data_IF_824305222723
#
_entry.id   IF_824305222723
#
_cell.length_a   1.000
_cell.length_b   1.000
_cell.length_c   1.000
_cell.angle_alpha   90.00
_cell.angle_beta   90.00
_cell.angle_gamma   90.00
#
_symmetry.space_group_name_H-M   'P 1'
#
loop_
_entity.id
_entity.type
_entity.pdbx_description
1 polymer ?
#
# COMPACT_ATOMS: atom_id res chain seq x y z
N UNK A 1 -3.89 -45.96 47.50
CA UNK A 1 -5.11 -46.31 48.34
C UNK A 1 -6.15 -45.34 47.44
N UNK A 2 -7.28 -45.76 47.48
CA UNK A 2 -8.48 -45.31 47.19
C UNK A 2 -8.97 -44.39 46.64
N UNK A 3 -9.86 -44.50 45.10
CA UNK A 3 -11.05 -43.51 44.82
C UNK A 3 -12.51 -43.23 46.01
N UNK A 4 -12.56 -42.12 45.63
CA UNK A 4 -13.71 -42.02 45.18
C UNK A 4 -14.60 -40.76 44.97
N UNK A 5 -15.36 -41.08 44.17
CA UNK A 5 -16.50 -40.04 43.29
C UNK A 5 -18.05 -40.46 43.98
N UNK A 6 -19.14 -39.82 43.65
CA UNK A 6 -19.87 -38.48 43.79
C UNK A 6 -21.30 -38.12 44.35
N UNK A 7 -21.65 -37.49 44.42
CA UNK A 7 -23.21 -36.93 45.13
C UNK A 7 -23.84 -36.26 44.58
N UNK A 8 -25.29 -36.46 43.88
CA UNK A 8 -26.04 -36.08 43.18
C UNK A 8 -27.21 -35.58 43.75
N UNK A 9 -28.03 -34.59 42.80
CA UNK A 9 -29.36 -34.68 42.64
C UNK A 9 -30.31 -34.08 43.21
N UNK A 10 -31.04 -32.74 43.36
CA UNK A 10 -32.79 -32.62 43.26
C UNK A 10 -32.90 -31.27 43.53
N UNK A 11 -33.91 -30.87 42.45
CA UNK A 11 -35.32 -31.61 41.78
C UNK A 11 -35.99 -30.62 42.04
N UNK A 12 -37.07 -29.85 41.00
CA UNK A 12 -38.30 -29.70 40.71
C UNK A 12 -38.69 -27.79 41.14
N UNK A 13 -39.12 -27.33 39.72
CA UNK A 13 -39.60 -26.07 39.61
C UNK A 13 -41.64 -26.69 39.93
N UNK A 14 -42.24 -25.56 39.79
CA UNK A 14 -42.98 -24.31 39.88
C UNK A 14 -44.06 -24.30 40.69
N UNK A 15 -44.38 -22.89 40.59
CA UNK A 15 -46.18 -22.21 40.89
C UNK A 15 -46.12 -20.83 39.89
N UNK A 16 -47.14 -21.01 38.94
CA UNK A 16 -47.42 -19.58 38.33
C UNK A 16 -48.80 -19.40 38.63
N UNK A 17 -49.24 -18.05 38.24
CA UNK A 17 -50.83 -17.96 37.73
C UNK A 17 -50.82 -16.16 37.57
N UNK A 18 -50.99 -16.22 36.79
CA UNK A 18 -51.91 -15.93 35.60
C UNK A 18 -53.18 -14.87 35.92
N UNK A 19 -53.80 -14.03 34.51
CA UNK A 19 -54.71 -13.07 35.02
C UNK A 19 -54.45 -11.45 34.71
N UNK A 20 -54.81 -10.92 34.00
CA UNK A 20 -56.46 -11.00 33.01
C UNK A 20 -56.16 -10.03 31.98
N UNK A 21 -56.75 -9.86 30.84
CA UNK A 21 -57.20 -8.77 29.69
C UNK A 21 -57.87 -8.11 29.37
N UNK A 22 -58.06 -7.35 28.27
CA UNK A 22 -58.97 -6.25 28.24
C UNK A 22 -58.66 -5.09 28.02
N UNK A 23 -58.89 -3.96 27.32
CA UNK A 23 -59.99 -3.49 26.52
C UNK A 23 -59.82 -2.25 25.43
N UNK A 24 -60.39 -2.02 24.34
CA UNK A 24 -59.91 -1.39 23.72
C UNK A 24 -60.52 -0.16 23.79
N UNK A 25 -60.34 0.91 22.95
CA UNK A 25 -61.17 2.14 22.71
C UNK A 25 -60.48 3.18 21.65
N UNK A 26 -60.89 3.48 20.62
CA UNK A 26 -60.62 4.67 20.15
C UNK A 26 -61.83 5.76 20.44
N UNK A 27 -60.96 7.08 20.21
CA UNK A 27 -61.72 8.62 19.64
C UNK A 27 -60.47 9.65 19.40
N UNK A 28 -61.50 10.48 18.17
CA UNK A 28 -60.87 11.45 17.68
C UNK A 28 -61.69 12.64 17.86
N UNK A 29 -61.23 13.78 18.15
CA UNK A 29 -61.94 15.18 17.67
C UNK A 29 -61.65 16.25 18.75
N UNK A 30 -61.44 17.40 18.69
CA UNK A 30 -61.66 18.43 17.07
C UNK A 30 -60.60 19.51 17.88
N UNK A 31 -60.16 20.17 16.65
CA UNK A 31 -60.31 21.31 16.05
C UNK A 31 -60.82 22.61 16.80
N UNK A 32 -60.01 23.67 17.38
CA UNK A 32 -60.12 25.43 16.72
C UNK A 32 -59.18 26.64 17.80
N UNK A 33 -58.80 27.15 16.80
CA UNK A 33 -57.96 27.96 17.83
C UNK A 33 -56.51 29.09 17.23
N UNK A 34 -56.74 29.09 15.91
CA UNK A 34 -55.75 30.14 15.73
C UNK A 34 -56.37 31.76 15.98
N UNK A 35 -56.02 32.85 16.16
CA UNK A 35 -54.85 33.32 14.96
C UNK A 35 -53.76 34.35 15.88
N UNK A 36 -52.58 34.80 14.43
CA UNK A 36 -51.55 35.39 14.96
C UNK A 36 -50.01 35.18 15.14
N UNK A 37 -49.09 35.17 14.31
CA UNK A 37 -49.05 36.29 13.16
C UNK A 37 -47.66 35.89 12.82
N UNK A 38 -47.12 36.33 11.46
CA UNK A 38 -46.06 37.27 10.85
C UNK A 38 -44.50 36.12 10.63
N UNK A 39 -43.76 35.64 9.58
CA UNK A 39 -44.00 35.66 8.61
C UNK A 39 -42.92 35.24 7.75
N UNK A 40 -43.32 35.24 6.14
CA UNK A 40 -42.47 35.01 5.33
C UNK A 40 -41.33 33.64 5.00
N UNK A 41 -41.70 33.02 4.06
CA UNK A 41 -40.86 32.20 2.66
C UNK A 41 -39.86 32.75 2.24
N UNK A 42 -39.28 32.38 1.25
CA UNK A 42 -38.73 32.56 -0.01
C UNK A 42 -37.83 31.30 -0.51
N UNK A 43 -37.92 30.12 -1.21
CA UNK A 43 -37.21 29.88 -2.29
C UNK A 43 -38.03 30.57 -3.91
N UNK A 44 -37.46 30.63 -5.00
CA UNK A 44 -37.06 30.05 -5.19
C UNK A 44 -36.02 29.33 -6.49
N UNK A 45 -35.34 28.96 -6.94
CA UNK A 45 -36.12 27.74 -8.22
C UNK A 45 -35.13 28.64 -9.85
N UNK A 46 -34.34 27.22 -10.14
CA UNK A 46 -33.88 27.50 -12.01
C UNK A 46 -32.56 28.27 -12.22
N UNK A 47 -31.77 27.64 -13.12
CA UNK A 47 -31.56 26.86 -13.77
C UNK A 47 -30.73 27.67 -14.93
N UNK A 48 -29.74 26.47 -16.14
CA UNK A 48 -28.99 26.91 -17.09
C UNK A 48 -27.33 27.50 -16.55
N UNK A 49 -26.33 27.18 -17.04
CA UNK A 49 -25.82 26.70 -18.06
C UNK A 49 -24.80 26.90 -18.79
N UNK A 50 -23.20 26.25 -19.36
CA UNK A 50 -22.47 26.95 -19.52
C UNK A 50 -21.11 26.60 -19.09
N UNK A 51 -20.29 25.14 -19.85
CA UNK A 51 -18.97 25.36 -20.29
C UNK A 51 -17.95 26.63 -21.06
N UNK A 52 -17.46 26.82 -21.42
CA UNK A 52 -16.22 26.63 -21.75
C UNK A 52 -14.79 26.66 -20.96
N UNK A 53 -13.75 25.60 -20.98
CA UNK A 53 -12.28 25.91 -21.22
C UNK A 53 -11.68 27.31 -21.15
N UNK A 54 -10.57 27.41 -20.43
CA UNK A 54 -8.93 27.25 -21.09
C UNK A 54 -8.89 28.26 -19.77
N UNK A 55 -6.96 27.68 -19.95
CA UNK A 55 -5.86 28.58 -19.67
C UNK A 55 -5.28 28.33 -18.32
N UNK A 56 -4.31 27.68 -18.35
CA UNK A 56 -2.68 27.41 -17.73
C UNK A 56 -1.87 28.96 -17.43
N UNK A 57 -1.34 29.71 -16.44
CA UNK A 57 -0.66 30.72 -16.58
C UNK A 57 0.63 29.84 -16.73
N UNK A 58 1.71 30.10 -17.37
CA UNK A 58 2.31 31.29 -17.65
C UNK A 58 3.93 31.84 -17.06
N UNK A 59 4.31 30.92 -17.72
CA UNK A 59 6.06 31.39 -17.04
C UNK A 59 6.57 32.93 -16.97
N UNK A 60 6.76 33.53 -15.98
CA UNK A 60 7.44 34.69 -15.46
C UNK A 60 8.62 34.57 -15.79
N UNK A 61 9.47 35.17 -16.85
CA UNK A 61 10.57 35.59 -16.11
C UNK A 61 11.25 36.69 -15.58
N UNK A 62 11.65 36.40 -14.61
CA UNK A 62 12.83 37.39 -13.98
C UNK A 62 14.24 37.76 -14.07
N UNK A 63 14.92 38.57 -14.46
CA UNK A 63 16.17 39.08 -15.08
C UNK A 63 17.03 39.31 -13.34
N UNK A 64 18.22 39.12 -13.52
CA UNK A 64 19.29 38.91 -12.43
C UNK A 64 19.86 39.93 -11.04
N UNK A 65 20.29 39.81 -10.54
CA UNK A 65 21.05 40.87 -9.89
C UNK A 65 22.23 39.90 -9.24
N UNK A 66 23.37 39.88 -8.87
CA UNK A 66 24.53 39.27 -8.84
C UNK A 66 25.08 39.75 -7.81
N UNK A 67 25.18 39.23 -6.02
CA UNK A 67 25.89 40.17 -5.42
C UNK A 67 26.59 39.28 -4.70
N UNK A 68 28.09 39.15 -4.99
CA UNK A 68 28.98 37.94 -4.83
C UNK A 68 29.89 38.70 -2.96
N UNK A 69 29.50 37.62 -2.24
CA UNK A 69 30.05 37.37 -0.79
C UNK A 69 31.19 36.01 -1.00
N UNK A 70 32.19 35.95 -0.34
CA UNK A 70 33.66 35.10 -0.59
C UNK A 70 34.18 34.80 0.34
N UNK A 71 34.37 33.80 0.61
CA UNK A 71 34.98 32.28 1.36
C UNK A 71 34.04 32.07 2.69
N UNK A 72 34.31 30.63 3.13
CA UNK A 72 33.97 30.54 4.55
C UNK A 72 34.48 28.68 3.89
N UNK A 73 35.56 27.96 3.98
CA UNK A 73 36.02 26.69 3.94
C UNK A 73 34.71 25.46 4.28
N UNK A 74 34.66 25.16 2.86
CA UNK A 74 33.51 24.46 2.39
C UNK A 74 33.42 22.63 3.04
N UNK A 75 32.88 22.06 3.57
CA UNK A 75 32.55 20.72 3.71
C UNK A 75 32.09 20.87 2.63
N UNK A 76 32.36 19.86 1.56
CA UNK A 76 32.02 19.48 -0.02
C UNK A 76 29.94 19.44 0.74
N UNK A 77 29.09 19.72 0.10
CA UNK A 77 27.73 19.05 0.06
C UNK A 77 27.59 17.84 -0.39
N UNK A 78 27.23 16.94 0.32
CA UNK A 78 26.70 15.98 -0.32
C UNK A 78 25.38 15.66 -1.03
N UNK A 79 25.77 15.63 -2.43
CA UNK A 79 25.52 15.88 -4.05
C UNK A 79 23.93 14.43 -3.83
N UNK A 80 23.22 14.85 -3.29
CA UNK A 80 21.64 14.03 -3.12
C UNK A 80 21.35 13.39 -4.71
N UNK A 81 21.77 14.31 -5.51
CA UNK A 81 20.89 14.40 -6.99
C UNK A 81 21.99 13.28 -7.95
N UNK A 82 22.46 11.71 -7.47
CA UNK A 82 22.93 10.93 -8.32
C UNK A 82 21.74 10.39 -9.22
N UNK A 83 21.69 10.08 -9.93
CA UNK A 83 20.81 9.49 -10.92
C UNK A 83 21.03 8.30 -10.77
N UNK A 84 20.01 7.20 -9.92
CA UNK A 84 20.84 5.70 -9.89
C UNK A 84 21.40 5.34 -11.73
N UNK A 85 22.19 4.67 -11.45
CA UNK A 85 23.20 4.13 -12.68
C UNK A 85 22.37 2.42 -13.18
N UNK A 86 22.20 2.33 -14.46
CA UNK A 86 21.13 0.80 -14.60
C UNK A 86 22.19 -0.13 -13.90
N UNK A 87 23.39 -0.22 -13.45
CA UNK A 87 23.40 -1.02 -12.22
C UNK A 87 22.85 -1.78 -10.88
N UNK A 88 21.83 -0.65 -10.76
CA UNK A 88 21.04 -0.88 -9.03
C UNK A 88 19.73 -1.45 -9.99
N UNK A 89 19.30 -0.98 -10.92
CA UNK A 89 18.24 -1.71 -11.20
C UNK A 89 18.55 -3.23 -11.73
N UNK A 90 19.59 -3.55 -12.12
CA UNK A 90 20.40 -4.64 -12.81
C UNK A 90 20.52 -5.18 -11.62
N UNK A 91 21.00 -4.61 -10.30
CA UNK A 91 21.36 -5.40 -8.87
C UNK A 91 20.14 -5.68 -8.23
N UNK A 92 18.86 -5.52 -8.68
CA UNK A 92 17.34 -5.40 -7.94
C UNK A 92 16.85 -6.64 -8.82
N UNK A 93 17.06 -6.47 -10.15
CA UNK A 93 16.04 -6.97 -11.33
C UNK A 93 16.16 -9.22 -10.95
N UNK A 94 17.87 -9.63 -10.87
CA UNK A 94 18.42 -10.91 -10.36
C UNK A 94 17.92 -11.32 -8.55
N UNK A 95 17.54 -10.51 -8.44
CA UNK A 95 16.80 -10.55 -6.80
C UNK A 95 15.49 -11.49 -6.66
N UNK A 96 15.42 -12.29 -5.73
CA UNK A 96 13.76 -12.27 -5.14
C UNK A 96 13.69 -10.87 -4.64
N UNK A 97 12.61 -10.14 -4.77
CA UNK A 97 12.30 -9.22 -4.07
C UNK A 97 10.53 -9.29 -3.30
N UNK A 98 10.27 -9.02 -2.09
CA UNK A 98 9.27 -9.13 -1.61
C UNK A 98 8.89 -7.29 -1.99
N UNK A 99 7.80 -7.15 -2.34
CA UNK A 99 7.24 -5.59 -1.82
C UNK A 99 6.06 -6.06 -0.98
N UNK A 100 6.46 -5.09 -0.22
CA UNK A 100 6.05 -4.90 1.08
C UNK A 100 4.26 -3.28 1.30
N UNK A 101 3.49 -3.95 0.79
CA UNK A 101 2.20 -2.87 0.88
C UNK A 101 1.39 -3.05 1.78
N UNK A 102 1.43 -2.19 2.49
CA UNK A 102 0.13 -1.61 3.55
C UNK A 102 -1.23 -1.64 3.48
N UNK A 103 -1.18 -1.55 2.26
CA UNK A 103 -2.91 -1.77 1.82
C UNK A 103 -2.98 -2.00 0.29
N UNK A 104 -4.05 -2.60 -0.30
CA UNK A 104 -3.92 -2.46 -2.06
C UNK A 104 -4.19 -1.42 -2.70
N UNK A 105 -3.10 -0.99 -3.21
CA UNK A 105 -2.42 -0.44 -4.03
C UNK A 105 -1.38 0.84 -3.77
N UNK A 106 -0.91 0.62 -2.16
CA UNK A 106 0.54 1.25 -2.12
C UNK A 106 1.74 1.24 -3.08
N UNK A 107 1.88 0.14 -3.24
CA UNK A 107 2.84 -0.31 -4.37
C UNK A 107 3.08 0.52 -5.81
N UNK A 108 1.67 0.11 -6.06
CA UNK A 108 1.34 0.37 -7.43
C UNK A 108 1.69 2.16 -7.47
N UNK A 109 0.95 2.47 -6.42
CA UNK A 109 1.20 3.88 -6.30
C UNK A 109 2.57 4.43 -5.72
N UNK A 110 3.47 4.13 -4.98
CA UNK A 110 4.64 4.76 -4.71
C UNK A 110 5.64 4.01 -5.62
N UNK A 111 5.38 3.10 -5.74
CA UNK A 111 6.68 2.59 -6.80
C UNK A 111 6.43 1.53 -8.55
N UNK A 112 5.24 1.76 -8.85
CA UNK A 112 4.43 1.09 -9.87
C UNK A 112 5.33 1.18 -10.79
N UNK A 113 6.33 2.49 -11.09
CA UNK A 113 7.20 2.56 -12.04
C UNK A 113 8.48 1.62 -12.27
N UNK A 114 8.91 1.46 -11.19
CA UNK A 114 10.14 0.36 -10.37
C UNK A 114 9.45 -0.75 -10.74
N UNK A 115 8.58 -1.51 -10.14
CA UNK A 115 7.71 -2.87 -10.83
C UNK A 115 7.55 -2.99 -12.04
N UNK A 116 7.19 -1.96 -12.82
CA UNK A 116 7.42 -1.90 -14.37
C UNK A 116 8.49 -2.32 -15.03
N UNK A 117 9.48 -1.85 -14.49
CA UNK A 117 10.81 -1.57 -15.07
C UNK A 117 11.51 -2.93 -14.27
N UNK A 118 11.13 -3.59 -13.12
CA UNK A 118 12.03 -4.73 -12.83
C UNK A 118 11.13 -6.19 -13.53
N UNK A 119 9.91 -6.19 -13.62
CA UNK A 119 9.33 -7.40 -14.44
C UNK A 119 9.60 -7.18 -16.20
N UNK A 120 9.44 -6.00 -16.49
CA UNK A 120 9.94 -5.61 -18.09
C UNK A 120 11.68 -6.59 -17.98
N UNK A 121 12.47 -6.28 -17.34
CA UNK A 121 13.90 -6.67 -17.09
C UNK A 121 13.95 -8.23 -16.91
N UNK A 122 13.36 -8.63 -16.06
CA UNK A 122 13.03 -10.02 -15.78
C UNK A 122 12.58 -11.01 -16.73
N UNK A 123 11.83 -10.15 -17.19
CA UNK A 123 10.80 -11.02 -19.06
C UNK A 123 12.02 -11.01 -19.96
N UNK A 124 12.54 -10.06 -19.91
CA UNK A 124 13.72 -9.87 -21.19
C UNK A 124 15.25 -10.81 -20.70
N UNK A 125 15.57 -10.66 -19.75
CA UNK A 125 16.25 -11.81 -19.14
C UNK A 125 16.33 -13.35 -19.21
N UNK A 126 14.45 -13.66 -19.24
CA UNK A 126 14.50 -15.35 -19.72
C UNK A 126 13.91 -15.91 -21.31
N UNK A 127 14.09 -14.29 -21.81
CA UNK A 127 13.80 -14.55 -23.29
C UNK A 127 15.49 -15.31 -24.05
N UNK A 128 16.01 -13.95 -23.31
CA UNK A 128 17.65 -14.34 -23.85
C UNK A 128 17.95 -15.82 -23.43
N UNK A 129 17.61 -15.93 -22.48
CA UNK A 129 18.19 -17.54 -21.54
C UNK A 129 17.35 -18.78 -22.57
N UNK A 130 16.53 -18.63 -22.85
CA UNK A 130 15.66 -19.28 -23.91
C UNK A 130 15.99 -19.53 -25.44
N UNK A 131 16.59 -18.15 -25.85
CA UNK A 131 17.03 -18.05 -27.13
C UNK A 131 18.90 -18.85 -27.05
N UNK A 132 19.37 -18.94 -26.01
CA UNK A 132 20.82 -18.92 -25.70
C UNK A 132 20.78 -20.94 -26.29
N UNK A 133 19.23 -21.77 -25.52
CA UNK A 133 19.48 -22.62 -25.53
C UNK A 133 18.45 -23.16 -26.71
N UNK A 134 18.95 -23.54 -27.90
CA UNK A 134 18.37 -23.91 -29.03
C UNK A 134 17.71 -25.19 -28.71
N UNK A 135 16.55 -25.83 -28.60
CA UNK A 135 15.81 -27.30 -28.21
C UNK A 135 17.11 -28.22 -29.41
N UNK A 136 17.50 -29.29 -28.95
CA UNK A 136 17.70 -30.53 -29.19
C UNK A 136 16.53 -31.31 -29.55
N UNK A 137 16.17 -31.37 -30.63
CA UNK A 137 14.68 -31.71 -31.66
C UNK A 137 14.90 -32.95 -31.32
N UNK A 138 14.44 -34.17 -30.22
CA UNK A 138 14.14 -35.53 -30.02
C UNK A 138 13.03 -35.86 -31.03
N UNK A 139 13.74 -35.87 -31.95
CA UNK A 139 13.55 -37.22 -33.22
C UNK A 139 13.79 -38.55 -33.04
N UNK A 140 12.82 -39.00 -31.51
CA UNK A 140 12.06 -39.95 -31.66
C UNK A 140 10.98 -40.30 -31.13
N UNK A 141 9.61 -40.31 -32.60
CA UNK A 141 8.37 -40.57 -32.47
C UNK A 141 8.07 -42.03 -32.32
N UNK A 142 7.27 -42.05 -31.21
CA UNK A 142 6.72 -43.12 -30.69
C UNK A 142 5.78 -42.57 -29.81
N UNK A 143 4.55 -42.99 -30.72
CA UNK A 143 2.79 -42.72 -30.12
C UNK A 143 2.43 -42.70 -28.80
N UNK A 144 2.13 -41.80 -27.99
CA UNK A 144 1.80 -41.86 -26.44
C UNK A 144 0.28 -42.51 -26.36
N UNK A 145 -0.53 -43.62 -25.82
CA UNK A 145 -1.62 -44.02 -25.90
C UNK A 145 -2.50 -43.45 -24.70
N UNK A 146 -3.74 -43.31 -24.56
CA UNK A 146 -4.58 -42.65 -23.45
C UNK A 146 -4.28 -42.54 -22.12
N UNK A 147 -3.48 -41.48 -21.61
CA UNK A 147 -3.73 -41.65 -19.96
C UNK A 147 -5.02 -41.66 -19.27
N UNK A 148 -5.41 -41.89 -18.03
CA UNK A 148 -6.65 -42.48 -17.17
C UNK A 148 -6.82 -40.66 -16.65
N UNK A 149 -8.03 -40.51 -16.37
CA UNK A 149 -8.24 -39.12 -15.89
C UNK A 149 -8.34 -39.85 -14.49
N UNK A 150 -7.66 -38.84 -13.39
CA UNK A 150 -8.22 -38.79 -11.38
C UNK A 150 -6.93 -37.97 -11.45
N UNK A 151 -7.33 -37.52 -10.52
CA UNK A 151 -7.00 -36.28 -9.04
C UNK A 151 -6.23 -35.01 -9.92
N UNK A 152 -7.34 -34.00 -9.50
CA UNK A 152 -6.42 -32.93 -9.46
C UNK A 152 -5.69 -32.31 -8.40
N UNK A 153 -4.23 -32.15 -8.38
CA UNK A 153 -3.02 -32.05 -7.49
C UNK A 153 -3.73 -30.26 -7.51
N UNK A 154 -3.13 -29.79 -6.41
CA UNK A 154 -3.11 -28.72 -6.07
C UNK A 154 -2.18 -27.69 -7.47
N UNK A 155 -2.74 -26.50 -7.42
CA UNK A 155 -2.02 -25.75 -8.68
C UNK A 155 -0.59 -25.71 -8.07
N UNK A 156 0.20 -26.11 -8.03
CA UNK A 156 1.66 -25.97 -8.07
C UNK A 156 2.04 -24.92 -9.32
N UNK A 157 1.01 -23.28 -9.39
CA UNK A 157 1.71 -22.45 -10.32
C UNK A 157 3.34 -21.81 -10.16
N UNK A 158 4.20 -23.16 -10.81
CA UNK A 158 5.64 -23.06 -10.71
C UNK A 158 6.28 -21.61 -11.87
N UNK A 159 5.41 -20.30 -11.24
CA UNK A 159 5.39 -19.51 -11.51
C UNK A 159 6.45 -18.42 -10.99
N UNK A 160 8.00 -19.15 -11.77
CA UNK A 160 9.19 -18.18 -10.76
C UNK A 160 9.04 -16.80 -11.06
N UNK A 161 8.72 -16.21 -10.69
CA UNK A 161 8.46 -14.78 -10.37
C UNK A 161 9.53 -13.95 -9.18
N UNK A 162 10.37 -13.84 -9.33
CA UNK A 162 11.61 -13.13 -8.37
C UNK A 162 10.83 -12.13 -8.00
N UNK A 163 9.87 -11.58 -8.30
CA UNK A 163 8.97 -10.04 -7.49
C UNK A 163 7.87 -11.05 -7.00
N UNK A 164 7.40 -10.56 -5.51
CA UNK A 164 6.07 -10.77 -4.95
C UNK A 164 5.39 -10.01 -4.42
N UNK A 165 4.42 -9.53 -4.62
CA UNK A 165 3.75 -8.55 -3.67
C UNK A 165 3.08 -9.07 -2.45
N UNK A 166 3.11 -8.47 -1.32
CA UNK A 166 2.42 -9.11 -0.24
C UNK A 166 2.08 -7.72 0.37
N UNK A 167 0.52 -8.36 0.43
CA UNK A 167 -0.45 -6.70 0.92
C UNK A 167 -0.42 -7.37 2.32
N UNK A 168 -0.48 -6.24 3.97
CA UNK A 168 -0.63 -6.71 4.82
C UNK A 168 -2.14 -6.75 5.67
N UNK A 169 -2.76 -5.56 5.25
CA UNK A 169 -4.50 -5.31 5.50
C UNK A 169 -4.94 -5.39 4.68
N UNK A 170 -5.12 -7.09 4.43
CA UNK A 170 -6.44 -7.73 3.35
C UNK A 170 -7.60 -7.45 3.78
N UNK A 171 -8.00 -7.03 4.72
CA UNK A 171 -9.36 -6.93 5.88
C UNK A 171 -9.55 -5.68 5.46
N UNK A 172 -10.57 -4.71 4.34
CA UNK A 172 -10.78 -3.34 4.78
C UNK A 172 -12.15 -2.95 4.55
N UNK A 173 -12.27 -1.47 5.32
CA UNK A 173 -13.40 -1.34 5.31
C UNK A 173 -13.58 0.05 4.75
N UNK A 174 -12.37 0.72 4.24
CA UNK A 174 -12.42 1.60 3.44
C UNK A 174 -12.12 1.93 1.34
N UNK A 175 -13.18 2.17 0.89
CA UNK A 175 -13.04 2.75 -0.49
C UNK A 175 -13.43 4.06 -1.17
N UNK A 176 -13.05 4.38 -1.79
CA UNK A 176 -13.51 5.74 -2.47
C UNK A 176 -15.33 5.69 -2.64
N UNK A 177 -15.46 4.67 -4.01
CA UNK A 177 -17.16 4.31 -3.70
C UNK A 177 -17.79 4.63 -2.70
N UNK A 178 -19.19 5.05 -2.14
CA UNK A 178 -19.43 5.03 -1.08
C UNK A 178 -20.57 4.24 -1.42
N UNK A 179 -20.59 3.68 -2.39
CA UNK A 179 -21.94 2.52 -2.24
C UNK A 179 -21.28 1.17 -2.46
N UNK A 180 -20.13 0.82 -2.17
CA UNK A 180 -19.28 -0.59 -2.30
C UNK A 180 -18.61 0.02 -0.59
N UNK A 181 -18.61 1.20 -0.31
CA UNK A 181 -18.45 0.76 1.49
C UNK A 181 -19.68 0.68 2.36
N UNK A 182 -20.95 1.07 1.60
CA UNK A 182 -22.32 0.51 1.83
C UNK A 182 -22.52 -0.87 1.71
N UNK A 183 -21.81 -1.32 0.84
CA UNK A 183 -22.18 -2.64 0.75
C UNK A 183 -21.43 -3.96 1.90
N UNK A 184 -20.29 -3.15 2.53
CA UNK A 184 -20.01 -3.99 3.96
C UNK A 184 -18.18 -3.92 3.48
N UNK A 185 -17.81 -4.52 4.10
CA UNK A 185 -16.21 -4.47 5.00
C UNK A 185 -15.54 -6.00 3.73
N UNK A 186 -16.69 -6.93 3.79
CA UNK A 186 -16.11 -8.08 2.98
C UNK A 186 -16.75 -7.17 0.99
N UNK A 187 -17.25 -6.63 1.09
CA UNK A 187 -17.41 -6.57 -0.26
C UNK A 187 -16.10 -5.53 -1.02
N UNK A 188 -15.58 -4.17 -0.10
CA UNK A 188 -14.71 -3.50 -0.29
C UNK A 188 -13.04 -4.63 -0.20
N UNK A 189 -13.40 -5.71 0.76
CA UNK A 189 -12.02 -6.41 0.80
C UNK A 189 -11.66 -7.23 -0.36
N UNK A 190 -13.02 -7.42 -0.78
CA UNK A 190 -12.74 -8.69 -1.48
C UNK A 190 -13.05 -7.71 -3.36
N UNK A 191 -13.18 -6.17 -3.53
CA UNK A 191 -12.90 -5.64 -4.33
C UNK A 191 -11.45 -5.65 -4.58
N UNK A 192 -11.02 -5.19 -3.50
CA UNK A 192 -9.40 -4.52 -3.62
C UNK A 192 -8.71 -5.81 -3.93
N UNK A 193 -9.00 -7.28 -2.91
CA UNK A 193 -8.27 -8.22 -3.07
C UNK A 193 -8.06 -8.58 -4.83
N UNK A 194 -9.11 -8.38 -5.45
CA UNK A 194 -9.16 -8.70 -7.14
C UNK A 194 -8.54 -7.35 -7.56
N UNK A 195 -9.02 -6.60 -7.13
CA UNK A 195 -7.40 -5.24 -7.99
C UNK A 195 -6.27 -5.32 -8.08
N UNK A 196 -5.82 -6.12 -6.68
CA UNK A 196 -4.43 -6.42 -6.15
C UNK A 196 -3.99 -7.41 -6.76
N UNK A 197 -4.91 -8.77 -7.19
CA UNK A 197 -5.00 -9.88 -8.11
C UNK A 197 -4.70 -9.28 -9.29
N UNK A 198 -4.99 -8.49 -10.07
CA UNK A 198 -5.08 -7.94 -11.40
C UNK A 198 -3.82 -7.28 -11.85
N UNK A 199 -3.20 -6.45 -10.70
CA UNK A 199 -2.03 -5.51 -10.72
C UNK A 199 -1.07 -6.94 -10.91
N UNK A 200 -1.11 -8.05 -10.04
CA UNK A 200 -0.34 -8.85 -9.69
C UNK A 200 -0.20 -9.90 -11.51
N UNK A 201 -1.31 -9.89 -11.79
CA UNK A 201 -1.37 -10.97 -12.84
C UNK A 201 -1.03 -10.05 -14.48
N UNK A 202 -0.95 -8.66 -14.47
CA UNK A 202 -0.19 -7.94 -15.58
C UNK A 202 0.78 -7.65 -15.33
N UNK A 203 1.27 -8.09 -14.41
CA UNK A 203 3.39 -7.55 -14.07
C UNK A 203 3.90 -9.03 -13.59
N UNK A 204 2.80 -9.85 -13.97
CA UNK A 204 3.23 -11.27 -14.15
C UNK A 204 4.32 -11.92 -12.41
N UNK A 205 3.42 -11.06 -11.40
CA UNK A 205 4.79 -11.43 -9.97
C UNK A 205 3.76 -12.15 -9.20
N UNK A 206 4.10 -12.96 -8.70
CA UNK A 206 3.31 -13.55 -7.23
C UNK A 206 2.80 -12.46 -6.34
N UNK A 207 1.71 -13.19 -5.64
CA UNK A 207 0.77 -12.41 -4.70
C UNK A 207 0.76 -13.03 -3.82
N UNK A 208 0.86 -12.78 -2.39
CA UNK A 208 0.36 -13.31 -1.18
C UNK A 208 -0.80 -11.88 -0.43
N UNK A 209 -1.77 -12.16 0.45
CA UNK A 209 -2.74 -11.35 1.08
C UNK A 209 -2.68 -11.97 2.66
N UNK A 210 -2.15 -10.57 3.78
CA UNK A 210 -2.61 -11.53 4.72
C UNK A 210 -4.12 -10.91 5.58
N UNK A 211 -4.89 -11.36 6.48
CA UNK A 211 -5.97 -11.47 6.51
C UNK A 211 -6.19 -10.21 7.61
N UNK A 212 -5.35 -9.58 7.87
CA UNK A 212 -5.20 -8.43 9.13
C UNK A 212 -6.17 -7.61 8.76
N UNK A 213 -6.71 -6.71 9.78
CA UNK A 213 -7.65 -5.65 9.65
C UNK A 213 -7.19 -4.57 9.52
N UNK A 214 -7.19 -3.27 8.75
CA UNK A 214 -6.66 -2.41 8.44
C UNK A 214 -7.54 -1.12 9.86
N UNK A 215 -7.02 -0.01 9.78
CA UNK A 215 -7.43 1.01 10.87
C UNK A 215 -9.17 1.06 10.94
N UNK A 216 -9.40 1.24 9.47
CA UNK A 216 -10.87 1.47 9.54
C UNK A 216 -11.67 0.23 10.13
N UNK A 217 -11.46 -0.81 9.77
CA UNK A 217 -12.05 -1.83 10.68
C UNK A 217 -11.64 -1.73 12.00
N UNK A 218 -10.24 -1.56 12.80
CA UNK A 218 -9.64 -1.75 13.65
C UNK A 218 -10.64 -0.54 14.97
N UNK A 219 -11.37 0.74 13.97
CA UNK A 219 -12.55 1.79 14.98
C UNK A 219 -11.10 2.70 15.29
N UNK A 220 -10.64 2.90 14.51
CA UNK A 220 -9.63 4.46 14.21
C UNK A 220 -10.81 4.92 13.28
N UNK A 221 -10.71 6.45 13.84
CA UNK A 221 -11.30 7.73 12.48
C UNK A 221 -10.00 8.52 12.24
N UNK A 222 -10.22 9.55 11.29
CA UNK A 222 -9.29 9.60 10.22
C UNK A 222 -7.80 10.56 11.34
N UNK A 223 -8.37 11.01 12.52
CA UNK A 223 -7.46 11.57 13.39
C UNK A 223 -6.58 10.25 14.04
N UNK A 224 -7.50 9.42 14.85
CA UNK A 224 -6.66 8.40 15.09
C UNK A 224 -5.87 7.75 14.54
N UNK A 225 -5.86 7.29 13.53
CA UNK A 225 -5.00 6.52 12.40
C UNK A 225 -3.97 6.87 12.13
N UNK A 226 -3.73 8.48 12.18
CA UNK A 226 -2.46 9.42 11.89
C UNK A 226 -2.11 9.85 13.07
N UNK A 227 -2.58 9.51 14.37
CA UNK A 227 -1.81 9.79 15.94
C UNK A 227 -1.73 8.73 16.98
N UNK A 228 -1.87 7.44 16.58
CA UNK A 228 -1.94 6.28 17.19
C UNK A 228 -0.07 5.51 17.23
N UNK A 229 0.58 5.32 18.78
CA UNK A 229 1.55 4.89 18.59
C UNK A 229 1.33 3.16 17.92
N UNK A 230 2.13 3.47 16.76
CA UNK A 230 2.30 1.65 16.06
C UNK A 230 2.41 0.92 17.62
N UNK A 231 3.51 0.93 18.56
CA UNK A 231 3.93 -0.18 19.77
C UNK A 231 2.40 -0.28 20.30
N UNK A 232 1.46 0.56 20.73
CA UNK A 232 -0.10 0.47 21.02
C UNK A 232 -0.90 -0.30 20.28
N UNK A 233 -0.76 -0.64 19.06
CA UNK A 233 -1.47 -1.18 18.33
C UNK A 233 -1.62 -2.57 18.36
N UNK A 234 -2.69 -3.26 19.06
CA UNK A 234 -2.43 -4.27 18.97
C UNK A 234 -2.41 -5.43 17.77
N UNK A 235 -2.64 -4.78 16.65
CA UNK A 235 -2.70 -5.42 15.19
C UNK A 235 -0.59 -5.55 14.76
N UNK A 236 -0.13 -4.76 15.29
CA UNK A 236 1.62 -4.86 15.08
C UNK A 236 2.33 -6.01 15.40
N UNK A 237 1.90 -6.61 16.75
CA UNK A 237 2.76 -8.52 16.95
C UNK A 237 2.42 -9.04 15.75
N UNK A 238 0.66 -9.13 15.64
CA UNK A 238 0.44 -10.04 14.57
C UNK A 238 0.46 -9.98 13.23
N UNK A 239 0.78 -8.68 12.60
CA UNK A 239 1.24 -8.17 11.56
C UNK A 239 2.65 -8.84 11.28
N UNK A 240 3.99 -7.82 12.40
CA UNK A 240 5.32 -8.74 12.42
C UNK A 240 5.60 -10.25 12.38
N UNK A 241 4.65 -10.67 13.42
CA UNK A 241 4.67 -12.43 12.72
C UNK A 241 4.08 -12.99 11.43
N UNK A 242 2.96 -12.32 11.09
CA UNK A 242 2.74 -12.61 9.94
C UNK A 242 3.44 -12.55 8.44
N UNK A 243 4.21 -11.37 8.57
CA UNK A 243 5.19 -11.12 7.24
C UNK A 243 6.22 -11.69 7.75
N UNK A 244 7.08 -11.90 9.22
CA UNK A 244 8.36 -12.69 8.92
C UNK A 244 7.70 -13.93 8.53
N UNK A 245 6.75 -14.32 8.81
CA UNK A 245 6.67 -16.06 8.24
C UNK A 245 6.39 -16.01 6.41
N UNK A 246 6.06 -15.10 6.05
CA UNK A 246 6.17 -14.54 4.30
C UNK A 246 7.64 -14.49 3.95
N UNK A 247 8.20 -14.16 4.88
CA UNK A 247 9.76 -13.73 4.25
C UNK A 247 10.58 -15.27 4.78
N UNK A 248 10.29 -15.69 5.95
CA UNK A 248 10.77 -17.08 6.35
C UNK A 248 10.67 -18.45 5.13
N UNK A 249 8.95 -18.09 4.48
CA UNK A 249 8.79 -19.07 3.69
C UNK A 249 9.49 -18.97 2.11
N UNK A 250 9.61 -17.76 1.64
CA UNK A 250 9.88 -16.95 0.79
C UNK A 250 11.40 -16.31 0.14
N UNK A 251 12.26 -16.69 1.27
CA UNK A 251 13.22 -15.78 1.48
C UNK A 251 14.00 -15.22 0.56
N UNK A 252 12.84 -13.75 0.73
CA UNK A 252 13.65 -12.85 -0.36
C UNK A 252 15.10 -12.37 0.04
N UNK A 253 15.41 -11.84 -1.26
CA UNK A 253 16.90 -11.12 -1.07
C UNK A 253 17.02 -9.72 -0.83
N UNK A 254 15.39 -8.89 -1.51
CA UNK A 254 15.29 -7.82 -1.39
C UNK A 254 14.24 -7.43 -0.95
N UNK A 255 13.61 -6.99 0.61
CA UNK A 255 12.44 -5.92 0.99
C UNK A 255 12.46 -4.58 0.44
N UNK A 256 11.25 -4.25 -0.68
CA UNK A 256 10.65 -2.66 -0.80
C UNK A 256 9.48 -2.89 0.26
N UNK A 257 9.78 -1.88 1.61
CA UNK A 257 8.74 -1.25 2.69
C UNK A 257 8.41 0.18 2.23
N UNK A 258 7.54 0.16 3.30
CA UNK A 258 6.52 1.79 3.44
C UNK A 258 8.07 2.72 4.04
N UNK A 259 8.09 3.65 3.87
CA UNK A 259 8.76 4.70 4.61
C UNK A 259 7.66 5.46 5.53
N UNK A 260 6.35 5.33 5.66
CA UNK A 260 5.29 5.33 6.45
C UNK A 260 5.34 7.04 6.86
N UNK A 261 5.36 7.68 5.50
CA UNK A 261 5.20 9.67 5.22
C UNK A 261 3.82 9.32 5.04
N UNK A 262 3.16 10.48 6.31
CA UNK A 262 1.84 10.67 6.06
C UNK A 262 1.63 10.29 7.12
N UNK A 263 2.06 9.45 8.32
CA UNK A 263 2.17 8.96 9.58
C UNK A 263 0.35 8.20 9.71
N UNK A 264 -0.07 7.30 9.02
CA UNK A 264 -0.76 6.31 8.91
C UNK A 264 -0.66 5.32 9.78
N UNK A 265 -0.96 4.78 10.53
CA UNK A 265 -0.45 3.71 11.30
C UNK A 265 -0.52 2.60 10.97
N UNK A 266 -1.12 1.85 10.14
CA UNK A 266 -0.96 0.71 9.41
C UNK A 266 0.44 0.92 8.73
N UNK A 267 0.91 2.23 7.93
CA UNK A 267 1.92 1.93 7.27
C UNK A 267 2.90 2.21 8.15
N UNK A 268 2.90 2.54 9.37
CA UNK A 268 4.04 2.54 10.43
C UNK A 268 4.10 1.12 10.74
N UNK A 269 2.96 0.40 11.25
CA UNK A 269 3.38 -0.75 11.76
C UNK A 269 4.01 -1.93 10.71
N UNK A 270 3.72 -1.41 9.29
CA UNK A 270 4.79 -2.49 8.17
C UNK A 270 6.06 -1.97 8.63
N UNK A 271 6.43 -0.47 8.78
CA UNK A 271 7.39 -0.05 8.46
C UNK A 271 8.67 -1.30 9.57
N UNK A 272 7.87 -0.69 10.84
CA UNK A 272 8.53 -0.78 12.24
C UNK A 272 8.35 -2.70 12.24
N UNK A 273 7.96 -3.18 11.46
CA UNK A 273 8.11 -4.96 11.40
C UNK A 273 8.78 -5.35 10.31
N UNK A 274 9.31 -4.54 9.18
CA UNK A 274 10.45 -4.29 8.55
C UNK A 274 11.90 -4.43 8.77
N UNK A 275 11.68 -3.66 9.59
CA UNK A 275 13.09 -3.15 10.46
C UNK A 275 13.38 -4.23 11.64
N UNK A 276 12.32 -4.49 12.58
CA UNK A 276 12.73 -5.67 13.25
C UNK A 276 13.07 -7.12 12.45
N UNK A 277 12.24 -7.43 11.77
CA UNK A 277 12.89 -8.28 11.10
C UNK A 277 14.37 -8.49 10.49
N UNK A 278 14.07 -7.22 9.56
CA UNK A 278 16.13 -7.05 9.18
C UNK A 278 16.68 -6.85 10.70
N UNK A 279 16.40 -6.30 11.74
CA UNK A 279 17.67 -6.90 12.70
C UNK A 279 17.57 -7.86 13.60
N UNK A 280 16.74 -8.99 13.30
CA UNK A 280 16.71 -10.44 13.96
C UNK A 280 17.01 -11.26 13.06
N UNK A 281 17.11 -11.06 11.49
CA UNK A 281 16.93 -12.21 10.29
C UNK A 281 17.77 -11.36 9.30
N UNK A 282 19.40 -12.57 9.29
CA UNK A 282 20.39 -12.17 8.18
C UNK A 282 19.86 -12.80 7.21
N UNK A 283 19.81 -11.86 6.33
CA UNK A 283 19.83 -12.38 4.77
C UNK A 283 18.96 -11.53 3.32
N UNK A 284 18.08 -10.24 3.70
CA UNK A 284 18.08 -9.49 3.11
C UNK A 284 18.40 -7.98 3.02
N UNK A 285 18.17 -7.43 2.33
CA UNK A 285 18.39 -5.82 1.72
C UNK A 285 17.20 -5.52 1.83
N UNK A 286 16.87 -4.03 3.24
CA UNK A 286 15.87 -3.71 3.12
C UNK A 286 15.73 -1.81 2.75
N UNK A 287 14.83 -1.60 1.71
CA UNK A 287 14.98 -0.49 0.87
C UNK A 287 13.27 -0.27 1.19
N UNK A 288 13.34 1.22 1.30
CA UNK A 288 11.74 2.09 1.56
C UNK A 288 11.63 2.97 0.51
N UNK A 289 10.03 2.82 0.30
CA UNK A 289 9.95 3.81 -0.39
C UNK A 289 9.02 4.95 -0.38
N UNK A 290 9.19 5.77 -0.69
CA UNK A 290 8.17 7.34 -0.31
C UNK A 290 6.73 6.96 -0.58
N UNK A 291 6.02 6.86 0.56
CA UNK A 291 4.54 6.67 0.20
C UNK A 291 3.43 7.91 0.23
N UNK A 292 2.95 7.23 -1.51
CA UNK A 292 2.21 8.54 -2.36
C UNK A 292 0.83 7.77 -2.44
N UNK A 293 -0.23 9.01 -2.32
CA UNK A 293 -0.51 10.26 -2.20
C UNK A 293 0.16 11.65 -1.04
N UNK A 294 0.28 10.67 -0.09
CA UNK A 294 1.05 11.38 1.00
C UNK A 294 2.05 12.45 1.04
N UNK A 295 3.51 11.62 0.59
CA UNK A 295 4.43 12.53 0.19
C UNK A 295 4.12 13.37 -0.81
N UNK A 296 3.07 13.57 -1.91
CA UNK A 296 2.42 14.69 -2.71
C UNK A 296 2.20 15.63 -1.93
N UNK A 297 2.06 15.73 -0.83
CA UNK A 297 1.31 16.98 -0.08
C UNK A 297 2.64 17.63 0.81
N UNK A 298 4.11 17.06 0.87
CA UNK A 298 5.34 17.21 1.32
C UNK A 298 6.00 17.89 0.46
N UNK A 299 6.93 19.23 1.37
CA UNK A 299 8.20 19.59 0.37
C UNK A 299 9.03 18.38 0.51
N UNK A 300 10.37 18.58 -0.64
CA UNK A 300 10.91 17.44 -0.74
C UNK A 300 12.14 17.69 0.58
N UNK A 301 12.36 19.10 0.61
CA UNK A 301 13.54 19.03 2.01
C UNK A 301 12.90 18.82 3.23
N UNK A 302 11.58 18.80 3.51
CA UNK A 302 10.73 18.15 4.45
C UNK A 302 11.13 16.94 4.67
N UNK A 303 10.43 16.05 3.60
CA UNK A 303 10.42 14.63 3.54
C UNK A 303 11.94 13.94 3.60
N UNK A 304 12.51 14.87 3.08
CA UNK A 304 14.71 14.38 3.44
C UNK A 304 14.91 14.63 4.49
N UNK A 305 14.80 15.65 5.34
CA UNK A 305 14.59 16.36 6.60
C UNK A 305 14.17 15.16 7.33
N UNK A 306 13.08 14.65 7.56
CA UNK A 306 12.34 13.72 8.23
C UNK A 306 12.76 12.17 7.78
N UNK A 307 13.30 11.74 6.95
CA UNK A 307 13.87 10.54 6.54
C UNK A 307 15.28 10.22 7.16
N UNK A 308 15.89 11.30 7.02
CA UNK A 308 17.44 11.55 7.90
C UNK A 308 17.25 11.50 9.51
N UNK A 309 15.97 11.88 9.90
CA UNK A 309 16.16 12.38 11.19
C UNK A 309 15.30 10.89 11.82
N UNK A 310 14.84 10.30 11.04
CA UNK A 310 14.72 8.38 11.23
C UNK A 310 15.95 8.08 10.60
N UNK A 311 17.17 7.91 10.85
CA UNK A 311 18.34 7.31 10.31
C UNK A 311 18.25 6.69 9.23
N UNK A 312 17.65 7.03 7.88
CA UNK A 312 17.35 6.91 6.36
C UNK A 312 18.02 7.79 5.82
N UNK A 313 18.99 7.07 4.18
CA UNK A 313 19.63 8.21 3.60
C UNK A 313 19.14 7.53 2.18
N UNK A 314 18.94 8.50 1.13
CA UNK A 314 18.82 7.88 -0.25
C UNK A 314 19.79 7.18 -0.45
N UNK A 315 19.14 6.03 -1.17
CA UNK A 315 19.14 4.55 -1.82
C UNK A 315 19.38 4.93 -3.11
N UNK A 316 18.43 5.38 -3.98
CA UNK A 316 17.95 5.66 -5.34
C UNK A 316 16.93 6.06 -5.84
N UNK A 317 17.14 6.69 -6.94
CA UNK A 317 15.94 7.79 -7.16
C UNK A 317 16.53 7.16 -8.73
N UNK A 318 14.82 6.60 -8.97
CA UNK A 318 14.86 5.38 -10.29
C UNK A 318 13.78 6.55 -11.39
N UNK A 319 14.57 7.11 -12.98
CA UNK A 319 13.59 7.89 -13.38
C UNK A 319 12.77 6.11 -14.09
N UNK A 320 11.46 6.75 -14.30
CA UNK A 320 9.96 5.88 -14.44
C UNK A 320 9.94 6.41 -16.06
N UNK A 321 10.31 7.38 -16.70
CA UNK A 321 10.03 7.86 -18.13
C UNK A 321 9.69 7.27 -18.89
N UNK A 322 9.93 5.76 -18.79
CA UNK A 322 10.19 5.16 -20.21
C UNK A 322 8.71 3.85 -19.93
N UNK A 323 8.19 4.28 -18.15
CA UNK A 323 7.25 3.43 -17.99
C UNK A 323 6.18 4.45 -17.47
N UNK A 324 6.36 5.58 -17.43
CA UNK A 324 5.15 6.32 -17.22
C UNK A 324 3.69 5.84 -17.40
N UNK A 325 3.14 5.67 -18.33
CA UNK A 325 1.72 5.15 -19.00
C UNK A 325 1.60 4.16 -18.47
N UNK A 326 2.79 2.88 -18.19
CA UNK A 326 2.27 1.77 -17.38
C UNK A 326 1.77 2.27 -15.82
N UNK A 327 2.50 2.75 -15.10
CA UNK A 327 2.30 3.34 -14.00
C UNK A 327 1.06 3.64 -13.74
N UNK A 328 0.45 4.71 -14.74
CA UNK A 328 -0.42 5.62 -14.37
C UNK A 328 -1.86 4.78 -14.72
N UNK A 329 -1.24 3.60 -15.85
CA UNK A 329 -2.51 2.25 -16.01
C UNK A 329 -2.71 1.58 -14.67
N UNK A 330 -1.25 1.51 -13.68
CA UNK A 330 -1.81 0.42 -12.50
C UNK A 330 -2.49 1.28 -11.75
N UNK A 331 -1.89 2.96 -11.62
CA UNK A 331 -2.62 3.64 -10.60
C UNK A 331 -4.44 3.68 -10.79
N UNK A 332 -4.78 3.58 -12.36
CA UNK A 332 -6.25 3.55 -12.50
C UNK A 332 -7.01 2.06 -12.34
N UNK A 333 -5.50 0.56 -12.18
CA UNK A 333 -6.50 -0.58 -11.70
C UNK A 333 -7.17 -0.55 -10.40
N UNK A 334 -6.70 0.10 -9.69
CA UNK A 334 -7.19 -0.11 -8.19
C UNK A 334 -8.15 1.45 -8.17
N UNK A 335 -10.01 0.73 -8.98
CA UNK A 335 -10.58 2.35 -9.57
C UNK A 335 -11.36 2.46 -7.89
N UNK A 336 -11.11 1.29 -6.84
CA UNK A 336 -11.94 0.97 -5.57
C UNK A 336 -11.21 2.58 -4.76
N UNK A 337 -10.05 2.84 -5.13
CA UNK A 337 -8.82 3.45 -4.42
C UNK A 337 -8.75 4.85 -5.00
N UNK A 338 -8.64 5.00 -6.19
CA UNK A 338 -8.04 5.88 -7.00
C UNK A 338 -8.97 7.10 -7.71
N UNK A 339 -8.38 8.29 -7.79
CA UNK A 339 -9.34 8.85 -8.35
C UNK A 339 -8.29 10.50 -9.64
N UNK A 340 -9.11 10.72 -10.49
CA UNK A 340 -7.99 11.71 -11.13
C UNK A 340 -7.28 12.75 -10.61
N UNK A 341 -8.01 13.57 -9.56
CA UNK A 341 -7.03 14.09 -8.20
C UNK A 341 -5.59 13.45 -7.72
N UNK A 342 -6.13 12.65 -6.92
CA UNK A 342 -5.07 11.52 -6.48
C UNK A 342 -3.96 11.11 -7.48
N UNK A 343 -4.55 10.91 -8.94
CA UNK A 343 -3.43 10.52 -10.34
C UNK A 343 -2.13 11.69 -10.49
N UNK A 344 -3.31 12.94 -10.38
CA UNK A 344 -2.43 13.92 -10.76
C UNK A 344 -1.62 14.43 -9.43
N UNK A 345 -1.54 14.33 -8.39
CA UNK A 345 -1.28 14.25 -6.98
C UNK A 345 0.06 13.81 -7.31
N UNK A 346 -0.17 12.24 -7.45
CA UNK A 346 1.34 11.16 -7.31
C UNK A 346 2.11 11.30 -8.60
N UNK A 347 1.44 11.86 -9.48
CA UNK A 347 2.62 12.14 -10.96
C UNK A 347 3.19 13.67 -10.50
N UNK A 348 2.66 14.67 -9.96
CA UNK A 348 3.06 16.28 -9.37
C UNK A 348 4.54 15.55 -8.49
N UNK A 349 4.06 14.58 -7.59
CA UNK A 349 5.19 14.24 -6.77
C UNK A 349 6.36 13.95 -7.61
N UNK A 350 6.01 12.53 -8.39
CA UNK A 350 6.89 12.16 -9.42
C UNK A 350 7.89 13.31 -10.08
N UNK A 351 7.53 14.12 -10.61
CA UNK A 351 7.88 15.37 -10.93
C UNK A 351 9.02 16.07 -10.42
N UNK A 352 7.91 16.37 -9.51
CA UNK A 352 9.23 17.08 -8.60
C UNK A 352 10.41 16.48 -7.70
N UNK A 353 10.13 15.11 -7.53
CA UNK A 353 11.23 13.80 -7.47
C UNK A 353 12.43 13.94 -8.28
N UNK A 354 11.89 13.79 -9.69
CA UNK A 354 12.89 13.89 -10.77
C UNK A 354 13.93 15.22 -11.21
N UNK A 355 13.69 16.30 -10.62
CA UNK A 355 14.07 17.53 -10.14
C UNK A 355 14.45 18.22 -11.62
N UNK A 356 15.75 18.71 -11.54
CA UNK A 356 15.59 19.84 -13.04
C UNK A 356 16.18 18.95 -14.10
N UNK A 357 16.24 17.86 -14.28
CA UNK A 357 16.66 17.20 -15.13
C UNK A 357 15.43 16.78 -16.27
N UNK A 358 13.87 17.23 -15.30
CA UNK A 358 12.41 16.67 -15.90
C UNK A 358 12.49 15.59 -16.13
N UNK A 359 10.93 15.12 -16.66
CA UNK A 359 10.45 13.99 -16.36
C UNK A 359 10.00 13.62 -14.89
N UNK A 360 10.02 12.42 -14.95
CA UNK A 360 8.96 11.81 -13.25
C UNK A 360 10.07 10.32 -13.09
N UNK A 361 10.10 10.59 -11.80
CA UNK A 361 10.89 9.64 -10.91
C UNK A 361 10.65 9.26 -9.40
N UNK A 362 10.85 8.19 -8.91
CA UNK A 362 10.74 7.64 -7.88
C UNK A 362 11.82 7.36 -6.57
N UNK A 363 11.63 7.58 -5.60
CA UNK A 363 13.10 7.74 -4.68
C UNK A 363 12.49 6.27 -3.63
N UNK A 364 13.92 5.52 -3.54
CA UNK A 364 14.14 4.53 -2.32
C UNK A 364 15.27 5.40 -1.71
N UNK A 365 15.05 4.64 -0.36
CA UNK A 365 16.16 5.12 1.04
C UNK A 365 16.40 3.49 1.61
N UNK A 366 17.45 3.67 2.45
CA UNK A 366 18.05 2.55 2.74
C UNK A 366 18.45 2.78 4.49
N UNK A 367 18.15 2.12 5.47
CA UNK A 367 18.92 2.63 6.75
C UNK A 367 20.23 3.19 6.70
N UNK A 368 20.22 4.29 7.33
CA UNK A 368 22.52 4.21 7.46
C UNK A 368 23.25 3.31 8.48
N UNK A 369 23.70 3.07 7.69
CA UNK A 369 24.68 1.77 8.64
C UNK A 369 25.20 3.03 9.22
N UNK A 370 25.89 2.04 10.67
CA UNK A 370 26.10 2.57 11.78
C UNK A 370 27.46 3.36 11.60
N UNK A 371 27.82 4.49 11.70
CA UNK A 371 29.36 4.62 12.03
C UNK A 371 29.81 3.51 12.81
N UNK A 372 31.06 2.87 12.42
CA UNK A 372 32.00 1.86 12.74
C UNK A 372 32.23 2.50 14.27
N UNK A 373 31.97 1.64 15.47
CA UNK A 373 32.01 2.28 16.71
C UNK A 373 33.28 2.68 17.00
N UNK A 374 33.94 4.04 17.21
CA UNK A 374 35.79 4.40 16.83
C UNK A 374 35.93 3.48 18.49
N UNK A 375 36.72 2.88 18.65
CA UNK A 375 37.10 1.56 19.45
C UNK A 375 37.23 2.67 20.37
N UNK A 376 36.69 2.75 21.51
CA UNK A 376 36.62 3.03 22.87
C UNK A 376 38.05 2.42 23.53
N UNK A 377 38.98 3.21 23.09
CA UNK A 377 40.47 2.68 23.71
C UNK A 377 40.25 2.89 25.32
N UNK A 378 40.08 1.72 26.14
CA UNK A 378 40.48 1.21 27.26
C UNK A 378 40.80 2.44 28.41
#
# INVERSE_FOLDING_TARGET
MRRRRPAAVRGRQPVGLAGDRRRAGRAAAAFRGRPGGHGAAARPDRAHGGEPASALPGRVLHDGRRDRCRAGRGCDPVDPGRAVSVSFLSSIASRRVLLLSPHADDVAYSIGGLVAQLTQRARLARSAQRSTHPGLIDHTGQAEGPRPAGLRGDGSHAGNADLRLLTVFGRSGWALPRSLRRAGADAVSTQRRQEDQAYCDRHGIAFDLLPVPDSALSGYDEVRELTAAPEDDARAPDAATLIGAVIARTAPQVVLAPCALGGHVDHRIVRDAACALEDSTAGFDLLFYEDVPYSATLGLADIERRLIADGLMPAATVSIDAVLDAKVDDMWAYRSQTSAPTVAQMLLHAGRVAGDTGGYAERLWRRATPAPEAARTP
#
